data_IF_993558905991
#
_entry.id   IF_993558905991
#
_cell.length_a   1.000
_cell.length_b   1.000
_cell.length_c   1.000
_cell.angle_alpha   90.00
_cell.angle_beta   90.00
_cell.angle_gamma   90.00
#
_symmetry.space_group_name_H-M   'P 1'
#
loop_
_entity.id
_entity.type
_entity.pdbx_description
1 polymer ?
#
# COMPACT_ATOMS: atom_id res chain seq x y z
N UNK A 1 9.31 9.16 -15.97
CA UNK A 1 10.24 9.80 -15.65
C UNK A 1 10.74 9.11 -14.69
N UNK A 2 12.52 8.68 -14.08
CA UNK A 2 12.71 8.35 -12.15
C UNK A 2 13.91 8.90 -11.50
N UNK A 3 13.59 9.13 -10.79
CA UNK A 3 14.49 9.07 -9.49
C UNK A 3 15.83 8.58 -9.47
N UNK A 4 16.09 7.55 -9.93
CA UNK A 4 16.85 5.95 -9.78
C UNK A 4 17.83 6.40 -10.78
N UNK A 5 17.57 6.89 -12.24
CA UNK A 5 18.49 7.31 -13.22
C UNK A 5 18.72 8.82 -12.61
N UNK A 6 18.51 9.76 -12.12
CA UNK A 6 19.27 10.78 -11.94
C UNK A 6 20.62 10.36 -10.90
N UNK A 7 20.03 10.00 -9.25
CA UNK A 7 20.62 9.63 -8.41
C UNK A 7 21.83 8.82 -8.62
N UNK A 8 21.39 8.03 -9.24
CA UNK A 8 22.10 6.22 -9.46
C UNK A 8 22.58 6.39 -10.66
N UNK A 9 22.64 7.32 -11.77
CA UNK A 9 23.20 6.71 -13.01
C UNK A 9 22.79 5.49 -14.10
N UNK A 10 21.18 5.02 -13.66
CA UNK A 10 20.94 4.14 -13.73
C UNK A 10 20.54 4.30 -15.56
N UNK A 11 21.18 3.60 -16.72
CA UNK A 11 20.87 3.81 -17.97
C UNK A 11 19.73 2.70 -18.37
N UNK A 12 19.35 1.77 -18.03
CA UNK A 12 18.58 1.25 -17.92
C UNK A 12 17.27 1.17 -17.29
N UNK A 13 16.43 1.10 -18.38
CA UNK A 13 15.03 0.87 -17.66
C UNK A 13 14.72 -0.23 -17.11
N UNK A 14 14.45 0.10 -15.79
CA UNK A 14 14.18 -1.20 -14.97
C UNK A 14 12.86 -1.41 -14.31
N UNK A 15 11.98 -0.50 -14.69
CA UNK A 15 10.63 0.00 -14.64
C UNK A 15 10.80 1.04 -13.24
N UNK A 16 9.78 1.04 -12.60
CA UNK A 16 9.30 1.90 -11.42
C UNK A 16 10.32 1.64 -10.22
N UNK A 17 11.30 2.62 -9.82
CA UNK A 17 12.67 2.05 -9.43
C UNK A 17 11.99 3.21 -7.87
N UNK A 18 13.31 2.48 -7.16
CA UNK A 18 12.75 2.86 -5.57
C UNK A 18 12.80 4.80 -5.57
N UNK A 19 11.81 5.54 -5.10
CA UNK A 19 11.60 6.91 -4.78
C UNK A 19 10.88 7.17 -5.85
N UNK A 20 10.81 6.86 -6.97
CA UNK A 20 9.76 7.16 -8.19
C UNK A 20 8.55 7.63 -7.71
N UNK A 21 7.87 6.95 -6.66
CA UNK A 21 6.66 7.39 -6.46
C UNK A 21 6.18 8.77 -5.65
N UNK A 22 7.86 9.81 -5.10
CA UNK A 22 7.40 10.68 -4.71
C UNK A 22 7.28 11.84 -5.66
N UNK A 23 7.64 11.43 -6.76
CA UNK A 23 7.35 12.47 -7.56
C UNK A 23 6.01 12.64 -8.33
N UNK A 24 5.04 11.51 -8.25
CA UNK A 24 3.28 10.89 -8.08
C UNK A 24 2.76 12.05 -6.93
N UNK A 25 3.13 11.43 -5.51
CA UNK A 25 2.45 12.36 -4.41
C UNK A 25 3.06 13.92 -4.04
N UNK A 26 4.18 14.27 -4.30
CA UNK A 26 4.66 15.47 -3.92
C UNK A 26 5.24 16.44 -4.72
N UNK A 27 4.78 17.53 -4.57
CA UNK A 27 4.88 18.99 -5.96
C UNK A 27 7.08 18.97 -6.01
N UNK A 28 7.60 18.09 -6.27
CA UNK A 28 8.93 17.88 -6.99
C UNK A 28 9.18 19.26 -7.93
N UNK A 29 8.50 19.64 -8.86
CA UNK A 29 8.30 19.90 -10.07
C UNK A 29 9.10 21.39 -10.38
N UNK A 30 10.12 21.82 -9.09
CA UNK A 30 11.05 22.34 -9.08
C UNK A 30 12.63 22.10 -9.57
N UNK A 31 12.89 20.41 -9.10
CA UNK A 31 13.63 19.85 -9.76
C UNK A 31 13.34 18.77 -11.06
N UNK A 32 12.30 18.47 -11.24
CA UNK A 32 11.37 17.44 -12.02
C UNK A 32 9.96 17.28 -12.29
N UNK A 33 9.90 18.48 -13.54
CA UNK A 33 8.56 19.33 -13.21
C UNK A 33 7.85 18.32 -14.50
N UNK A 34 6.79 17.55 -14.05
CA UNK A 34 6.10 16.51 -15.23
C UNK A 34 5.08 17.68 -16.63
N UNK A 35 5.29 17.21 -17.57
CA UNK A 35 4.09 17.32 -18.58
C UNK A 35 2.83 17.49 -18.01
N UNK A 36 1.84 18.62 -18.00
CA UNK A 36 0.55 17.79 -17.65
C UNK A 36 -0.38 17.31 -18.19
N UNK A 37 0.05 17.21 -19.46
CA UNK A 37 -0.31 16.24 -20.68
C UNK A 37 -0.22 14.71 -20.80
N UNK A 38 1.42 14.72 -19.90
CA UNK A 38 2.15 13.20 -19.49
C UNK A 38 0.79 12.24 -19.18
N UNK A 39 0.65 10.71 -19.59
CA UNK A 39 0.17 10.06 -18.63
C UNK A 39 0.63 10.26 -16.94
N UNK A 40 2.24 10.31 -16.81
CA UNK A 40 2.53 10.44 -15.47
C UNK A 40 2.31 11.35 -14.47
N UNK A 41 1.58 12.40 -15.00
CA UNK A 41 1.08 13.36 -14.78
C UNK A 41 -0.43 13.36 -13.85
N UNK A 42 -1.11 12.61 -15.08
CA UNK A 42 -2.73 11.89 -15.07
C UNK A 42 -2.96 11.30 -13.88
N UNK A 43 -1.29 9.95 -14.05
CA UNK A 43 -1.41 9.12 -12.76
C UNK A 43 -1.34 9.86 -11.31
N UNK A 44 -0.27 10.97 -11.49
CA UNK A 44 0.10 11.91 -9.94
C UNK A 44 -1.49 12.25 -9.65
N UNK A 45 -2.23 12.61 -10.88
CA UNK A 45 -3.31 13.33 -10.25
C UNK A 45 -4.61 12.20 -9.51
N UNK A 46 -4.26 11.02 -9.92
CA UNK A 46 -4.94 10.02 -8.98
C UNK A 46 -4.90 9.36 -7.99
N UNK A 47 -3.00 9.49 -8.12
CA UNK A 47 -2.83 8.55 -6.94
C UNK A 47 -2.84 10.08 -5.73
N UNK A 48 -2.24 11.32 -5.72
CA UNK A 48 -3.16 11.96 -4.80
C UNK A 48 -4.28 12.32 -4.51
N UNK A 49 -5.73 12.31 -5.20
CA UNK A 49 -6.58 11.63 -4.95
C UNK A 49 -6.79 10.76 -3.94
N UNK A 50 -6.61 9.45 -4.42
CA UNK A 50 -6.21 8.42 -3.76
C UNK A 50 -5.83 8.68 -2.24
N UNK A 51 -4.74 9.03 -2.17
CA UNK A 51 -4.03 9.33 -0.67
C UNK A 51 -4.89 10.30 0.18
N UNK A 52 -4.97 11.49 -0.56
CA UNK A 52 -6.07 12.08 0.23
C UNK A 52 -7.40 12.20 0.60
N UNK A 53 -7.91 10.89 -0.18
CA UNK A 53 -9.03 10.58 0.36
C UNK A 53 -9.05 9.92 1.25
N UNK A 54 -8.41 8.62 1.57
CA UNK A 54 -7.26 7.99 2.51
C UNK A 54 -7.40 8.99 4.18
N UNK A 55 -6.48 9.69 3.44
CA UNK A 55 -6.14 10.58 4.79
C UNK A 55 -7.40 11.57 5.15
N UNK A 56 -8.54 11.33 4.75
CA UNK A 56 -9.65 12.41 5.50
C UNK A 56 -11.11 10.94 5.84
N UNK A 57 -11.28 9.96 5.01
CA UNK A 57 -12.05 8.81 4.95
C UNK A 57 -11.56 7.71 5.75
N UNK A 58 -9.88 7.45 5.86
CA UNK A 58 -9.66 6.09 6.10
C UNK A 58 -9.76 4.52 4.80
N UNK A 59 -10.31 5.93 3.36
CA UNK A 59 -10.95 4.74 2.36
C UNK A 59 -9.89 5.60 1.31
N UNK A 60 -9.27 4.78 0.17
CA UNK A 60 -8.43 5.59 -0.49
C UNK A 60 -9.08 5.45 -2.00
N UNK A 61 -10.08 5.88 -1.90
CA UNK A 61 -11.24 6.09 -3.07
C UNK A 61 -10.66 6.86 -3.73
N UNK A 62 -11.21 6.95 -5.35
CA UNK A 62 -10.87 7.71 -6.55
C UNK A 62 -10.10 6.83 -7.30
N UNK A 63 -9.49 7.68 -8.53
CA UNK A 63 -9.26 7.32 -10.10
C UNK A 63 -9.69 5.86 -10.49
N UNK A 64 -11.19 5.76 -10.48
CA UNK A 64 -12.32 4.73 -11.49
C UNK A 64 -11.64 3.51 -10.69
N UNK A 65 -11.19 3.11 -9.76
CA UNK A 65 -11.31 1.75 -9.46
C UNK A 65 -11.52 1.53 -7.85
N UNK A 66 -12.24 0.89 -7.36
CA UNK A 66 -12.74 0.17 -6.12
C UNK A 66 -11.40 -0.31 -5.68
N UNK A 67 -10.77 0.53 -4.40
CA UNK A 67 -9.53 -0.12 -3.80
C UNK A 67 -9.82 -0.67 -2.89
N UNK A 68 -9.75 -2.43 -2.62
CA UNK A 68 -10.05 -3.04 -1.37
C UNK A 68 -9.51 -3.51 -0.84
N UNK A 69 -9.62 -3.21 1.10
CA UNK A 69 -8.61 -3.88 1.68
C UNK A 69 -7.66 -5.28 1.47
N UNK A 70 -6.40 -5.11 1.71
CA UNK A 70 -5.81 -6.51 1.97
C UNK A 70 -6.65 -7.02 3.39
N UNK A 71 -7.18 -8.56 3.15
CA UNK A 71 -8.30 -9.66 3.34
C UNK A 71 -7.46 -10.59 3.69
N UNK A 72 -6.62 -11.27 2.91
CA UNK A 72 -6.33 -12.34 3.08
C UNK A 72 -4.48 -12.32 3.02
N UNK A 73 -4.10 -13.89 2.86
CA UNK A 73 -2.67 -14.37 2.69
C UNK A 73 -2.12 -13.75 1.11
N UNK A 74 -3.05 -13.83 0.10
CA UNK A 74 -2.83 -13.53 -1.33
C UNK A 74 -2.34 -11.76 -1.22
N UNK A 75 -2.84 -10.93 -0.12
CA UNK A 75 -2.00 -9.91 -0.43
C UNK A 75 -2.78 -8.95 -1.60
N UNK A 76 -4.29 -8.62 -1.75
CA UNK A 76 -4.82 -7.84 -2.14
C UNK A 76 -4.39 -6.68 -2.91
N UNK A 77 -3.66 -6.10 -3.50
CA UNK A 77 -3.12 -4.83 -3.61
C UNK A 77 -3.55 -4.35 -5.08
N UNK A 78 -4.09 -2.66 -5.20
CA UNK A 78 -3.89 -2.01 -6.37
C UNK A 78 -2.56 -1.79 -6.76
N UNK A 79 -2.19 -2.46 -8.18
CA UNK A 79 -1.36 -2.11 -9.77
C UNK A 79 -1.70 -1.02 -10.06
N UNK A 80 -0.62 0.10 -9.83
CA UNK A 80 -0.80 1.43 -10.04
C UNK A 80 0.49 1.99 -11.24
N UNK A 81 -0.52 2.12 -12.81
CA UNK A 81 0.64 1.62 -13.92
C UNK A 81 0.00 2.68 -14.98
N UNK A 82 0.32 3.31 -15.93
CA UNK A 82 -0.03 4.11 -16.63
C UNK A 82 -1.02 3.06 -17.67
N UNK A 83 -1.05 2.12 -17.71
CA UNK A 83 -1.77 1.00 -18.30
C UNK A 83 -3.36 0.86 -17.11
N UNK A 84 -3.41 1.80 -16.49
CA UNK A 84 -4.35 2.00 -15.77
C UNK A 84 -3.97 1.44 -13.81
N UNK A 85 -5.51 1.66 -13.36
CA UNK A 85 -5.90 0.94 -11.92
C UNK A 85 -6.45 -0.34 -11.77
N UNK A 86 -5.60 -1.53 -11.60
CA UNK A 86 -6.32 -2.68 -11.19
C UNK A 86 -5.93 -3.38 -10.05
N UNK A 87 -7.15 -4.17 -9.04
CA UNK A 87 -7.05 -4.70 -8.02
C UNK A 87 -6.09 -6.20 -9.22
N UNK A 88 -4.43 -6.64 -7.79
CA UNK A 88 -4.40 -7.98 -8.69
C UNK A 88 -4.25 -8.56 -6.89
N UNK A 89 -3.76 -9.53 -7.18
CA UNK A 89 -2.98 -10.75 -5.44
C UNK A 89 -1.64 -11.41 -5.96
N UNK A 90 -1.08 -12.01 -4.71
CA UNK A 90 -0.36 -12.79 -4.65
C UNK A 90 1.01 -11.88 -5.38
N UNK A 91 1.26 -11.08 -4.85
CA UNK A 91 2.50 -10.36 -5.62
C UNK A 91 3.91 -10.80 -4.89
N UNK A 92 4.41 -11.46 -5.85
CA UNK A 92 6.18 -11.94 -6.13
C UNK A 92 5.95 -13.01 -5.20
N UNK A 93 4.86 -14.22 -5.21
CA UNK A 93 4.36 -15.13 -4.20
C UNK A 93 5.49 -16.32 -4.24
N UNK A 94 6.46 -16.25 -5.50
CA UNK A 94 7.48 -17.86 -5.25
C UNK A 94 8.67 -16.78 -4.33
N UNK A 95 8.92 -15.78 -4.64
CA UNK A 95 10.26 -14.86 -3.78
C UNK A 95 9.21 -14.84 -2.68
N UNK A 96 8.26 -14.59 -2.12
CA UNK A 96 7.72 -14.54 -0.72
C UNK A 96 7.95 -15.60 0.16
N UNK A 97 7.29 -16.67 -0.48
CA UNK A 97 7.35 -17.83 -0.31
C UNK A 97 8.89 -18.75 0.06
N UNK A 98 9.63 -18.58 -0.53
CA UNK A 98 11.04 -18.63 -0.30
C UNK A 98 11.50 -17.73 1.16
N UNK A 99 11.48 -16.87 1.03
CA UNK A 99 12.25 -15.98 2.41
C UNK A 99 11.18 -16.10 3.47
N UNK A 100 10.12 -16.83 3.49
CA UNK A 100 9.22 -17.10 4.81
C UNK A 100 9.90 -18.38 5.06
N UNK A 101 9.96 -19.24 4.00
CA UNK A 101 10.86 -21.05 4.23
C UNK A 101 12.11 -20.98 5.06
N UNK A 102 13.37 -19.60 4.94
CA UNK A 102 14.18 -19.35 5.36
C UNK A 102 13.75 -19.37 7.12
N UNK A 103 14.75 -20.46 7.99
CA UNK A 103 14.86 -20.36 9.21
C UNK A 103 16.10 -19.74 9.67
N UNK A 104 15.00 -18.19 9.97
CA UNK A 104 15.74 -16.94 10.61
C UNK A 104 17.36 -17.22 11.87
N UNK A 105 17.96 -17.41 12.27
CA UNK A 105 18.48 -17.75 13.29
C UNK A 105 18.30 -16.49 14.61
N UNK A 106 17.14 -17.11 15.06
CA UNK A 106 16.79 -15.42 16.00
C UNK A 106 14.76 -15.78 16.39
N UNK A 107 14.29 -16.93 15.49
CA UNK A 107 12.82 -16.85 15.37
C UNK A 107 13.02 -18.10 17.08
N UNK A 108 12.78 -17.36 18.13
CA UNK A 108 12.56 -17.83 19.47
C UNK A 108 10.46 -17.59 18.99
N UNK A 109 10.36 -19.09 19.03
CA UNK A 109 9.04 -19.67 19.38
C UNK A 109 8.13 -18.54 19.54
N UNK A 110 7.49 -18.10 18.00
CA UNK A 110 6.69 -17.01 17.88
C UNK A 110 5.23 -17.71 17.90
N UNK A 111 4.60 -18.55 18.99
CA UNK A 111 3.56 -19.11 19.17
C UNK A 111 3.02 -18.16 20.16
N UNK A 112 3.15 -16.66 19.97
CA UNK A 112 2.16 -15.68 20.79
C UNK A 112 2.10 -14.54 20.47
N UNK A 113 2.25 -14.29 19.06
CA UNK A 113 1.77 -13.08 18.19
C UNK A 113 1.48 -13.38 17.05
N UNK A 114 0.34 -13.10 16.57
CA UNK A 114 -1.57 -12.45 16.72
C UNK A 114 -2.48 -12.87 16.29
N UNK A 115 -3.38 -12.92 17.37
CA UNK A 115 -4.40 -13.20 17.17
C UNK A 115 -5.15 -11.63 16.66
N UNK A 116 -5.19 -11.53 15.62
CA UNK A 116 -5.37 -9.67 15.12
C UNK A 116 -6.81 -9.40 16.17
N UNK A 117 -7.27 -8.94 16.85
CA UNK A 117 -8.15 -8.94 17.44
C UNK A 117 -8.76 -7.31 16.38
N UNK A 118 -9.89 -8.17 15.55
CA UNK A 118 -10.52 -7.08 14.52
C UNK A 118 -11.57 -6.48 15.18
N UNK A 119 -11.15 -5.08 16.04
CA UNK A 119 -11.76 -4.35 16.29
C UNK A 119 -13.13 -3.42 15.36
N UNK A 120 -14.27 -4.14 14.84
CA UNK A 120 -14.95 -3.55 14.40
C UNK A 120 -15.58 -1.95 15.21
N UNK A 121 -14.87 -0.82 14.36
CA UNK A 121 -15.92 0.06 14.82
C UNK A 121 -17.26 -0.10 14.19
N UNK A 122 -17.99 0.04 15.28
CA UNK A 122 -19.54 0.71 14.96
C UNK A 122 -19.75 1.93 15.27
N UNK A 123 -20.14 2.70 14.52
CA UNK A 123 -20.37 4.32 14.48
C UNK A 123 -21.73 4.51 15.49
N UNK A 124 -21.72 5.27 16.51
CA UNK A 124 -22.36 5.70 17.50
C UNK A 124 -21.31 6.75 18.20
N UNK A 125 -22.34 7.85 18.22
CA UNK A 125 -22.14 8.89 18.81
C UNK A 125 -21.87 8.41 20.40
N UNK A 126 -20.26 8.78 20.52
CA UNK A 126 -20.04 8.62 22.24
C UNK A 126 -18.47 8.69 22.16
N UNK A 127 -17.87 9.42 23.10
CA UNK A 127 -16.50 9.73 23.14
C UNK A 127 -16.19 9.42 24.47
N UNK A 128 -15.45 7.55 24.57
CA UNK A 128 -14.68 6.95 25.00
C UNK A 128 -14.91 5.42 24.71
N UNK A 129 -13.83 5.05 24.61
CA UNK A 129 -13.18 3.79 24.87
C UNK A 129 -13.16 3.25 26.03
N UNK A 130 -13.61 2.20 26.59
CA UNK A 130 -13.10 1.23 27.35
C UNK A 130 -12.76 -0.10 27.20
N UNK A 131 -11.87 -0.69 27.48
CA UNK A 131 -10.87 -2.02 27.10
C UNK A 131 -11.77 -3.48 26.96
N UNK A 132 -12.98 -3.12 28.03
CA UNK A 132 -13.94 -4.42 28.14
C UNK A 132 -14.36 -4.93 26.85
N UNK A 133 -14.74 -4.37 25.92
CA UNK A 133 -15.73 -5.23 24.74
C UNK A 133 -14.81 -5.88 23.69
N UNK A 134 -13.74 -6.38 23.94
CA UNK A 134 -13.35 -7.67 23.10
C UNK A 134 -13.62 -8.92 23.60
N UNK A 135 -14.78 -9.74 22.96
CA UNK A 135 -14.86 -10.68 23.55
C UNK A 135 -13.90 -12.13 22.49
N UNK A 136 -13.67 -12.79 23.82
CA UNK A 136 -12.33 -13.56 23.59
C UNK A 136 -13.50 -15.08 22.87
N UNK A 137 -13.34 -15.59 21.35
CA UNK A 137 -13.88 -16.84 21.43
C UNK A 137 -12.55 -17.91 21.92
N UNK A 138 -13.30 -19.22 22.42
CA UNK A 138 -12.09 -20.25 22.76
C UNK A 138 -11.84 -21.11 21.60
N UNK A 139 -11.03 -20.96 21.28
CA UNK A 139 -9.97 -22.03 19.90
C UNK A 139 -10.10 -23.32 20.42
N UNK A 140 -10.52 -23.81 19.16
CA UNK A 140 -10.61 -26.01 19.70
C UNK A 140 -9.24 -26.03 18.98
#
# INVERSE_FOLDING_TARGET
>A
FSLCSIFWNNEVDLGACHLDELTNLFPMEGNYAKDPNSEDYKLSLKMIEMWTNFAKTSVPSGGGVDWTPVETDALEHLEISNSGLSMKTYPVKERRAFWKSLKTHGAHDTTRIQTLNHCKRTAGNGLSVEPTDCTVEPGN
#
